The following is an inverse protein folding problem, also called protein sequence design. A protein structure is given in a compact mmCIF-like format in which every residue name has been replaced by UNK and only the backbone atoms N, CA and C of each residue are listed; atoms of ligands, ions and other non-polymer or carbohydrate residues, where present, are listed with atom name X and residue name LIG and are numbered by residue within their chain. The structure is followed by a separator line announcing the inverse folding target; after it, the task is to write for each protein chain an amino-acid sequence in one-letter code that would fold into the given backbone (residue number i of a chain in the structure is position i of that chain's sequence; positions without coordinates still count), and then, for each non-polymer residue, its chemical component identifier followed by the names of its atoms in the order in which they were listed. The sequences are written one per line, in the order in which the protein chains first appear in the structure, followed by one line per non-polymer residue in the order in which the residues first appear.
data_IF_976677344353
#
_entry.id   IF_976677344353
#
_cell.length_a   1.000
_cell.length_b   1.000
_cell.length_c   1.000
_cell.angle_alpha   90.00
_cell.angle_beta   90.00
_cell.angle_gamma   90.00
#
_symmetry.space_group_name_H-M   'P 1'
#
loop_
_entity.id
_entity.type
_entity.pdbx_description
1 polymer ?
#
# COMPACT_ATOMS: atom_id res chain seq x y z
N UNK A 1 -13.12 11.35 11.97
CA UNK A 1 -12.00 12.25 11.78
C UNK A 1 -12.24 13.17 10.58
N UNK A 2 -11.87 12.69 9.41
CA UNK A 2 -12.03 13.45 8.18
C UNK A 2 -11.79 12.57 6.96
N UNK A 3 -10.54 12.19 6.79
CA UNK A 3 -10.15 11.34 5.67
C UNK A 3 -9.65 9.98 6.17
N UNK A 4 -9.63 9.03 5.26
CA UNK A 4 -9.19 7.69 5.59
C UNK A 4 -8.12 7.21 4.60
N UNK A 5 -7.36 8.18 4.10
CA UNK A 5 -6.30 7.88 3.14
C UNK A 5 -6.87 7.76 1.72
N UNK A 6 -7.74 6.77 1.55
CA UNK A 6 -8.35 6.54 0.25
C UNK A 6 -9.77 7.11 0.29
N UNK A 7 -9.85 8.41 0.56
CA UNK A 7 -11.13 9.09 0.62
C UNK A 7 -11.43 9.78 -0.71
N UNK A 8 -11.20 9.05 -1.78
CA UNK A 8 -11.44 9.56 -3.11
C UNK A 8 -10.30 10.48 -3.54
N UNK A 9 -9.12 9.88 -3.66
CA UNK A 9 -7.94 10.63 -4.06
C UNK A 9 -7.90 10.74 -5.59
N UNK A 10 -7.55 9.64 -6.22
CA UNK A 10 -7.48 9.61 -7.68
C UNK A 10 -8.05 8.28 -8.18
N UNK A 11 -7.15 7.32 -8.34
CA UNK A 11 -7.55 6.00 -8.82
C UNK A 11 -8.33 5.28 -7.72
N UNK A 12 -8.44 5.95 -6.58
CA UNK A 12 -9.17 5.39 -5.45
C UNK A 12 -10.39 4.63 -5.95
N UNK A 13 -11.01 5.19 -6.98
CA UNK A 13 -12.20 4.58 -7.57
C UNK A 13 -11.90 3.12 -7.95
N UNK A 14 -10.87 2.96 -8.76
CA UNK A 14 -10.48 1.63 -9.21
C UNK A 14 -10.09 0.77 -8.02
N UNK A 15 -9.61 1.43 -6.98
CA UNK A 15 -9.19 0.72 -5.77
C UNK A 15 -10.43 0.14 -5.08
N UNK A 16 -11.35 1.03 -4.75
CA UNK A 16 -12.58 0.61 -4.08
C UNK A 16 -13.23 -0.53 -4.88
N UNK A 17 -13.03 -0.48 -6.19
CA UNK A 17 -13.59 -1.49 -7.07
C UNK A 17 -12.85 -2.82 -6.89
N UNK A 18 -11.59 -2.71 -6.49
CA UNK A 18 -10.76 -3.89 -6.28
C UNK A 18 -10.95 -4.41 -4.86
N UNK A 19 -11.35 -5.67 -4.78
CA UNK A 19 -11.57 -6.31 -3.49
C UNK A 19 -12.06 -7.74 -3.69
N UNK A 20 -11.32 -8.49 -4.48
CA UNK A 20 -11.68 -9.88 -4.76
C UNK A 20 -11.47 -10.74 -3.52
N UNK A 21 -12.26 -10.45 -2.49
CA UNK A 21 -12.16 -11.19 -1.24
C UNK A 21 -10.71 -11.17 -0.75
N UNK A 22 -9.97 -10.19 -1.24
CA UNK A 22 -8.57 -10.06 -0.86
C UNK A 22 -8.46 -9.15 0.36
N UNK A 23 -7.45 -8.29 0.32
CA UNK A 23 -7.23 -7.35 1.41
C UNK A 23 -8.54 -6.62 1.75
N UNK A 24 -9.05 -5.91 0.77
CA UNK A 24 -10.28 -5.17 0.94
C UNK A 24 -10.32 -4.57 2.36
N UNK A 25 -9.29 -3.79 2.65
CA UNK A 25 -9.18 -3.16 3.96
C UNK A 25 -10.27 -2.10 4.09
N UNK A 26 -10.70 -1.58 2.96
CA UNK A 26 -11.73 -0.55 2.93
C UNK A 26 -13.08 -1.16 3.33
N UNK A 27 -13.43 -2.25 2.64
CA UNK A 27 -14.68 -2.93 2.91
C UNK A 27 -14.66 -3.55 4.31
N UNK A 28 -13.56 -4.24 4.60
CA UNK A 28 -13.40 -4.89 5.89
C UNK A 28 -13.48 -3.83 6.99
N UNK A 29 -12.58 -2.87 6.91
CA UNK A 29 -12.53 -1.80 7.88
C UNK A 29 -13.95 -1.30 8.16
N UNK A 30 -14.60 -0.86 7.08
CA UNK A 30 -15.96 -0.36 7.19
C UNK A 30 -16.91 -1.44 7.71
N UNK A 31 -16.48 -2.69 7.55
CA UNK A 31 -17.28 -3.82 7.99
C UNK A 31 -17.14 -4.00 9.50
N UNK A 32 -17.25 -2.89 10.22
CA UNK A 32 -17.13 -2.93 11.67
C UNK A 32 -15.94 -3.79 12.06
N UNK A 33 -14.91 -3.74 11.22
CA UNK A 33 -13.70 -4.51 11.47
C UNK A 33 -13.21 -4.24 12.90
N UNK A 34 -12.50 -5.22 13.44
CA UNK A 34 -11.97 -5.11 14.78
C UNK A 34 -10.87 -6.14 15.02
N UNK A 35 -11.27 -7.40 14.99
CA UNK A 35 -10.33 -8.49 15.19
C UNK A 35 -11.08 -9.82 15.12
N UNK A 36 -11.38 -10.23 13.89
CA UNK A 36 -12.09 -11.48 13.68
C UNK A 36 -11.64 -12.10 12.35
N UNK A 37 -12.03 -11.46 11.26
CA UNK A 37 -11.68 -11.94 9.94
C UNK A 37 -10.27 -12.54 9.95
N UNK A 38 -9.30 -11.68 10.21
CA UNK A 38 -7.91 -12.11 10.25
C UNK A 38 -7.36 -12.19 8.83
N UNK A 39 -7.77 -11.23 8.02
CA UNK A 39 -7.33 -11.17 6.64
C UNK A 39 -5.88 -10.68 6.55
N UNK A 40 -5.72 -9.37 6.67
CA UNK A 40 -4.40 -8.77 6.63
C UNK A 40 -3.47 -9.50 7.58
N UNK A 41 -4.07 -10.14 8.58
CA UNK A 41 -3.30 -10.88 9.57
C UNK A 41 -2.72 -12.13 8.92
N UNK A 42 -3.61 -12.93 8.35
CA UNK A 42 -3.19 -14.16 7.69
C UNK A 42 -2.13 -13.88 6.63
N UNK A 43 -2.26 -12.74 5.98
CA UNK A 43 -1.31 -12.35 4.96
C UNK A 43 -0.08 -11.72 5.62
N UNK A 44 -0.30 -11.22 6.82
CA UNK A 44 0.78 -10.60 7.57
C UNK A 44 1.84 -11.64 7.91
N UNK A 45 1.36 -12.82 8.32
CA UNK A 45 2.25 -13.90 8.68
C UNK A 45 3.33 -14.07 7.61
N UNK A 46 2.90 -14.02 6.36
CA UNK A 46 3.82 -14.17 5.24
C UNK A 46 5.10 -13.37 5.53
N UNK A 47 4.91 -12.09 5.78
CA UNK A 47 6.04 -11.21 6.07
C UNK A 47 7.09 -11.35 4.97
N UNK A 48 6.61 -11.35 3.74
CA UNK A 48 7.49 -11.48 2.59
C UNK A 48 8.17 -10.14 2.31
N UNK A 49 9.41 -10.23 1.75
CA UNK A 49 10.18 -9.04 1.44
C UNK A 49 9.62 -8.36 0.18
N UNK A 50 9.78 -7.05 0.14
CA UNK A 50 9.31 -6.27 -0.99
C UNK A 50 10.16 -5.00 -1.12
N UNK A 51 10.09 -4.41 -2.31
CA UNK A 51 10.84 -3.19 -2.57
C UNK A 51 10.24 -2.44 -3.77
N UNK A 52 10.11 -1.13 -3.60
CA UNK A 52 9.55 -0.29 -4.64
C UNK A 52 10.13 1.12 -4.51
N UNK A 53 10.27 1.76 -5.66
CA UNK A 53 10.81 3.12 -5.69
C UNK A 53 9.65 4.11 -5.85
N UNK A 54 9.84 5.29 -5.26
CA UNK A 54 8.83 6.33 -5.32
C UNK A 54 9.38 7.48 -6.18
N UNK A 55 8.50 8.05 -6.98
CA UNK A 55 8.88 9.16 -7.84
C UNK A 55 7.97 10.36 -7.59
N UNK A 56 8.13 11.37 -8.43
CA UNK A 56 7.34 12.58 -8.32
C UNK A 56 5.84 12.23 -8.26
N UNK A 57 5.19 12.73 -7.22
CA UNK A 57 3.78 12.48 -7.04
C UNK A 57 3.00 12.72 -8.34
N UNK A 58 3.50 13.68 -9.12
CA UNK A 58 2.88 14.02 -10.38
C UNK A 58 2.75 12.78 -11.24
N UNK A 59 3.56 11.78 -10.89
CA UNK A 59 3.55 10.52 -11.63
C UNK A 59 3.07 9.37 -10.74
N UNK A 60 2.64 9.75 -9.54
CA UNK A 60 2.14 8.76 -8.59
C UNK A 60 1.13 7.86 -9.27
N UNK A 61 0.28 8.48 -10.09
CA UNK A 61 -0.75 7.74 -10.81
C UNK A 61 -0.08 6.65 -11.65
N UNK A 62 0.91 7.06 -12.41
CA UNK A 62 1.63 6.13 -13.28
C UNK A 62 2.54 5.23 -12.43
N UNK A 63 3.10 5.82 -11.38
CA UNK A 63 3.98 5.09 -10.50
C UNK A 63 3.22 3.91 -9.89
N UNK A 64 1.93 4.11 -9.72
CA UNK A 64 1.08 3.08 -9.15
C UNK A 64 1.14 1.83 -10.03
N UNK A 65 1.07 2.05 -11.33
CA UNK A 65 1.11 0.97 -12.29
C UNK A 65 2.50 0.32 -12.27
N UNK A 66 3.51 1.18 -12.13
CA UNK A 66 4.88 0.70 -12.09
C UNK A 66 5.15 -0.04 -10.78
N UNK A 67 4.51 0.44 -9.72
CA UNK A 67 4.67 -0.17 -8.41
C UNK A 67 4.10 -1.59 -8.44
N UNK A 68 2.87 -1.69 -8.89
CA UNK A 68 2.20 -2.98 -8.98
C UNK A 68 3.13 -3.97 -9.68
N UNK A 69 3.71 -3.52 -10.77
CA UNK A 69 4.61 -4.37 -11.54
C UNK A 69 5.75 -4.88 -10.64
N UNK A 70 6.01 -4.12 -9.59
CA UNK A 70 7.06 -4.49 -8.65
C UNK A 70 6.49 -5.31 -7.50
N UNK A 71 5.32 -4.88 -7.04
CA UNK A 71 4.65 -5.54 -5.94
C UNK A 71 3.80 -6.69 -6.47
N UNK A 72 2.76 -6.33 -7.22
CA UNK A 72 1.86 -7.31 -7.78
C UNK A 72 2.68 -8.48 -8.34
N UNK A 73 3.90 -8.17 -8.74
CA UNK A 73 4.80 -9.19 -9.28
C UNK A 73 5.05 -10.26 -8.21
N UNK A 74 5.39 -9.79 -7.02
CA UNK A 74 5.67 -10.69 -5.92
C UNK A 74 4.50 -10.67 -4.92
N UNK A 75 3.41 -10.08 -5.34
CA UNK A 75 2.22 -9.99 -4.51
C UNK A 75 0.99 -10.54 -5.22
N UNK A 76 -0.16 -10.29 -4.63
CA UNK A 76 -1.42 -10.75 -5.21
C UNK A 76 -1.99 -9.67 -6.12
N UNK A 77 -2.70 -10.11 -7.14
CA UNK A 77 -3.31 -9.19 -8.09
C UNK A 77 -4.07 -8.09 -7.33
N UNK A 78 -3.40 -6.95 -7.21
CA UNK A 78 -4.00 -5.82 -6.52
C UNK A 78 -3.76 -4.54 -7.32
N UNK A 79 -4.77 -3.68 -7.32
CA UNK A 79 -4.68 -2.43 -8.05
C UNK A 79 -4.77 -1.26 -7.07
N UNK A 80 -3.97 -1.35 -6.02
CA UNK A 80 -3.94 -0.31 -5.00
C UNK A 80 -2.97 0.80 -5.42
N UNK A 81 -3.07 1.92 -4.72
CA UNK A 81 -2.21 3.05 -5.00
C UNK A 81 -1.18 3.20 -3.89
N UNK A 82 -0.14 3.95 -4.17
CA UNK A 82 0.92 4.18 -3.21
C UNK A 82 0.35 4.88 -1.97
N UNK A 83 -0.68 5.67 -2.20
CA UNK A 83 -1.33 6.39 -1.10
C UNK A 83 -2.15 5.40 -0.27
N UNK A 84 -2.71 4.42 -0.95
CA UNK A 84 -3.52 3.41 -0.29
C UNK A 84 -2.63 2.37 0.39
N UNK A 85 -1.48 2.13 -0.23
CA UNK A 85 -0.53 1.17 0.30
C UNK A 85 -0.09 1.60 1.70
N UNK A 86 0.13 2.89 1.83
CA UNK A 86 0.55 3.45 3.11
C UNK A 86 -0.54 3.21 4.16
N UNK A 87 -1.78 3.46 3.75
CA UNK A 87 -2.92 3.26 4.62
C UNK A 87 -3.17 1.78 4.87
N UNK A 88 -3.25 1.04 3.77
CA UNK A 88 -3.50 -0.39 3.85
C UNK A 88 -2.39 -1.05 4.67
N UNK A 89 -1.16 -0.58 4.44
CA UNK A 89 -0.02 -1.12 5.13
C UNK A 89 -0.10 -0.73 6.61
N UNK A 90 -0.28 0.56 6.84
CA UNK A 90 -0.37 1.07 8.20
C UNK A 90 -1.17 0.10 9.08
N UNK A 91 -2.16 -0.52 8.46
CA UNK A 91 -3.00 -1.48 9.17
C UNK A 91 -2.22 -2.74 9.49
N UNK A 92 -1.51 -3.22 8.48
CA UNK A 92 -0.71 -4.43 8.63
C UNK A 92 0.70 -4.05 9.12
N UNK A 93 0.88 -2.75 9.31
CA UNK A 93 2.17 -2.25 9.77
C UNK A 93 2.05 -0.76 10.08
N UNK A 94 1.50 -0.48 11.26
CA UNK A 94 1.32 0.90 11.69
C UNK A 94 2.64 1.46 12.21
N UNK A 95 3.68 0.64 12.12
CA UNK A 95 5.00 1.04 12.59
C UNK A 95 5.74 1.77 11.47
N UNK A 96 6.36 0.98 10.60
CA UNK A 96 7.11 1.53 9.48
C UNK A 96 6.30 1.40 8.19
N UNK A 97 5.84 2.53 7.68
CA UNK A 97 5.06 2.55 6.47
C UNK A 97 5.84 3.30 5.37
N UNK A 98 5.32 3.24 4.16
CA UNK A 98 5.94 3.90 3.03
C UNK A 98 5.28 5.25 2.79
N UNK A 99 6.09 6.21 2.37
CA UNK A 99 5.58 7.54 2.10
C UNK A 99 5.75 7.86 0.61
N UNK A 100 5.37 9.08 0.25
CA UNK A 100 5.47 9.52 -1.13
C UNK A 100 5.85 11.00 -1.20
N UNK A 101 6.86 11.29 -1.99
CA UNK A 101 7.32 12.67 -2.14
C UNK A 101 7.16 13.09 -3.60
N UNK A 102 6.95 14.38 -3.78
CA UNK A 102 6.78 14.93 -5.11
C UNK A 102 7.71 16.13 -5.29
N UNK A 103 8.97 15.84 -5.58
CA UNK A 103 9.95 16.88 -5.77
C UNK A 103 11.30 16.24 -6.13
N UNK A 104 11.58 15.13 -5.49
CA UNK A 104 12.82 14.41 -5.74
C UNK A 104 12.55 12.91 -5.85
N UNK A 105 13.62 12.17 -6.14
CA UNK A 105 13.50 10.73 -6.28
C UNK A 105 13.67 10.07 -4.90
N UNK A 106 12.82 9.07 -4.66
CA UNK A 106 12.87 8.36 -3.40
C UNK A 106 12.73 6.84 -3.62
N UNK A 107 13.05 6.10 -2.58
CA UNK A 107 12.96 4.64 -2.64
C UNK A 107 12.60 4.07 -1.27
N UNK A 108 11.76 3.05 -1.31
CA UNK A 108 11.32 2.40 -0.09
C UNK A 108 11.34 0.89 -0.27
N UNK A 109 11.68 0.19 0.80
CA UNK A 109 11.74 -1.26 0.76
C UNK A 109 11.58 -1.85 2.16
N UNK A 110 11.18 -3.13 2.19
CA UNK A 110 10.99 -3.82 3.46
C UNK A 110 11.22 -5.32 3.25
N UNK A 111 11.38 -6.01 4.36
CA UNK A 111 11.61 -7.45 4.32
C UNK A 111 10.45 -8.19 5.00
N UNK A 112 9.80 -7.49 5.90
CA UNK A 112 8.67 -8.06 6.62
C UNK A 112 7.66 -6.99 6.97
N UNK A 113 8.16 -5.91 7.57
CA UNK A 113 7.31 -4.80 7.96
C UNK A 113 8.01 -3.98 9.05
N UNK A 114 8.91 -4.65 9.75
CA UNK A 114 9.66 -4.00 10.81
C UNK A 114 10.74 -3.09 10.26
N UNK A 115 11.79 -3.72 9.73
CA UNK A 115 12.90 -2.98 9.16
C UNK A 115 12.58 -2.58 7.72
N UNK A 116 12.85 -1.32 7.41
CA UNK A 116 12.60 -0.80 6.08
C UNK A 116 13.87 -0.12 5.54
N UNK A 117 13.84 0.19 4.26
CA UNK A 117 14.98 0.83 3.62
C UNK A 117 14.48 2.03 2.81
N UNK A 118 15.25 3.12 2.87
CA UNK A 118 14.91 4.32 2.15
C UNK A 118 16.13 4.82 1.38
N UNK A 119 15.86 5.55 0.31
CA UNK A 119 16.92 6.09 -0.53
C UNK A 119 16.34 7.15 -1.46
N UNK A 120 17.24 7.84 -2.15
CA UNK A 120 16.83 8.88 -3.07
C UNK A 120 17.09 8.41 -4.51
N UNK A 121 17.18 7.10 -4.65
CA UNK A 121 17.42 6.50 -5.96
C UNK A 121 18.76 7.00 -6.51
N UNK A 122 19.48 6.08 -7.13
CA UNK A 122 20.78 6.42 -7.70
C UNK A 122 21.11 5.45 -8.84
#
# INVERSE_FOLDING_TARGET
MRERGWSQKKIARELKTTRQNVSAIERKAMENIEKSRNTLDFVKSLKSPVRILCRRGDTLDEIIKRLLEESNKEGIHVIHDSITLAFLIREKASHRIVHRVVKSDFEIGVTRDGEIIVDLNS
#
